data_IF_207127888695
#
_entry.id   IF_207127888695
#
_cell.length_a   1.000
_cell.length_b   1.000
_cell.length_c   1.000
_cell.angle_alpha   90.00
_cell.angle_beta   90.00
_cell.angle_gamma   90.00
#
_symmetry.space_group_name_H-M   'P 1'
#
loop_
_entity.id
_entity.type
_entity.pdbx_description
1 polymer ?
#
# COMPACT_ATOMS: atom_id res chain seq x y z
N UNK A 1 -23.56 -14.39 -19.31
CA UNK A 1 -22.46 -14.67 -18.62
C UNK A 1 -21.43 -13.51 -18.39
N UNK A 2 -21.26 -12.66 -17.98
CA UNK A 2 -20.28 -11.75 -18.37
C UNK A 2 -18.68 -12.30 -18.76
N UNK A 3 -18.80 -12.10 -19.87
CA UNK A 3 -17.48 -12.51 -20.27
C UNK A 3 -16.10 -11.72 -20.57
N UNK A 4 -16.32 -10.89 -19.46
CA UNK A 4 -15.67 -9.73 -19.14
C UNK A 4 -15.13 -9.59 -18.16
N UNK A 5 -15.30 -10.60 -17.02
CA UNK A 5 -14.91 -10.36 -15.38
C UNK A 5 -14.14 -11.47 -15.59
N UNK A 6 -12.67 -11.09 -16.25
CA UNK A 6 -11.82 -12.00 -16.10
C UNK A 6 -11.69 -11.98 -14.28
N UNK A 7 -11.39 -13.25 -13.68
CA UNK A 7 -11.48 -12.76 -12.32
C UNK A 7 -9.84 -12.02 -11.79
N UNK A 8 -9.87 -10.22 -11.54
CA UNK A 8 -8.55 -9.48 -11.25
C UNK A 8 -8.91 -10.49 -9.82
N UNK A 9 -8.02 -11.76 -9.76
CA UNK A 9 -7.55 -12.03 -8.98
C UNK A 9 -6.92 -11.23 -7.94
N UNK A 10 -7.35 -10.36 -6.36
CA UNK A 10 -7.02 -8.86 -6.04
C UNK A 10 -5.90 -9.86 -5.38
N UNK A 11 -3.98 -8.96 -5.68
CA UNK A 11 -3.07 -9.39 -5.72
C UNK A 11 -2.98 -9.34 -4.08
N UNK A 12 -3.38 -9.84 -3.44
CA UNK A 12 -3.36 -9.94 -2.02
C UNK A 12 -1.77 -9.57 -1.50
N UNK A 13 -1.32 -8.37 -1.26
CA UNK A 13 -0.01 -8.15 -0.85
C UNK A 13 0.57 -7.95 1.07
N UNK A 14 1.28 -8.30 1.10
CA UNK A 14 1.70 -8.14 2.78
C UNK A 14 1.87 -6.77 3.05
N UNK A 15 1.31 -5.88 3.87
CA UNK A 15 1.91 -4.64 3.91
C UNK A 15 3.62 -5.04 5.28
N UNK A 16 4.39 -4.44 4.64
CA UNK A 16 5.87 -4.43 5.05
C UNK A 16 6.01 -3.67 6.91
N UNK A 17 4.69 -2.79 6.94
CA UNK A 17 4.75 -2.21 8.43
C UNK A 17 3.77 -2.88 9.53
N UNK A 18 2.96 -3.40 8.78
CA UNK A 18 1.99 -3.81 9.74
C UNK A 18 1.75 -5.61 10.10
N UNK A 19 1.80 -6.36 8.62
CA UNK A 19 2.03 -7.69 8.44
C UNK A 19 0.55 -7.97 7.85
N UNK A 20 0.20 -6.85 7.94
CA UNK A 20 -1.68 -7.79 7.52
C UNK A 20 -1.97 -8.05 5.59
N UNK A 21 -2.28 -8.57 5.63
CA UNK A 21 -2.80 -9.55 3.93
C UNK A 21 -3.53 -8.35 3.51
N UNK A 22 -3.66 -7.89 2.37
CA UNK A 22 -4.93 -7.01 1.89
C UNK A 22 -4.46 -6.94 0.69
N UNK A 23 -5.49 -6.84 -0.39
CA UNK A 23 -5.68 -6.27 -1.84
C UNK A 23 -5.57 -4.88 -1.21
N UNK A 24 -5.51 -4.31 -0.49
CA UNK A 24 -5.78 -2.27 -0.63
C UNK A 24 -4.39 -2.12 0.01
N UNK A 25 -3.55 -2.42 -1.03
CA UNK A 25 -2.27 -2.08 -0.77
C UNK A 25 -1.59 -1.23 -2.26
N UNK A 26 -0.45 -0.42 -1.93
CA UNK A 26 0.60 0.38 -2.41
C UNK A 26 1.27 -0.42 -3.61
N UNK A 27 0.88 -0.35 -4.12
CA UNK A 27 2.14 -1.47 -5.43
C UNK A 27 3.39 -0.99 -5.36
N UNK A 28 3.57 0.29 -5.83
CA UNK A 28 4.86 1.04 -5.06
C UNK A 28 5.89 1.03 -3.63
N UNK A 29 4.88 1.15 -3.00
CA UNK A 29 5.20 1.43 -1.62
C UNK A 29 5.27 0.04 -0.28
N UNK A 30 4.71 -1.06 -1.07
CA UNK A 30 4.25 -2.40 -0.49
C UNK A 30 3.40 -2.22 1.26
N UNK A 31 2.77 -0.94 1.51
CA UNK A 31 2.21 -0.56 2.24
C UNK A 31 0.41 -0.75 2.24
N UNK A 32 -0.29 -0.95 3.09
CA UNK A 32 -1.63 -1.23 3.04
C UNK A 32 -2.19 0.51 3.17
N UNK A 33 -3.06 0.91 2.35
CA UNK A 33 -3.99 2.31 2.76
C UNK A 33 -3.58 2.73 3.82
N UNK A 34 -4.22 1.78 5.00
CA UNK A 34 -4.06 2.55 6.42
C UNK A 34 -2.76 3.00 7.05
N UNK A 35 -1.73 2.55 6.90
CA UNK A 35 -0.27 2.37 6.94
C UNK A 35 0.63 3.47 6.00
N UNK A 36 0.16 3.78 4.88
CA UNK A 36 0.60 4.20 3.91
C UNK A 36 1.06 5.95 4.02
N UNK A 37 -0.17 6.44 4.38
CA UNK A 37 -0.46 8.03 5.08
C UNK A 37 1.25 8.44 5.69
N UNK A 38 0.78 7.43 7.05
CA UNK A 38 1.65 8.30 8.06
C UNK A 38 2.95 7.85 7.95
N UNK A 39 3.74 6.78 7.00
CA UNK A 39 4.54 6.68 6.61
C UNK A 39 5.42 7.87 5.97
N UNK A 40 4.39 8.08 4.85
CA UNK A 40 4.80 9.36 4.00
C UNK A 40 5.24 10.73 4.85
N UNK A 41 3.98 10.44 5.54
CA UNK A 41 4.45 11.54 6.96
C UNK A 41 5.44 11.84 7.39
N UNK A 42 6.06 10.53 7.68
CA UNK A 42 7.24 10.24 8.24
C UNK A 42 8.55 10.70 7.44
N UNK A 43 8.69 10.03 6.42
CA UNK A 43 9.59 10.26 5.18
C UNK A 43 9.44 11.85 4.59
N UNK A 44 8.15 12.43 4.45
CA UNK A 44 8.60 14.10 4.70
C UNK A 44 9.03 14.53 5.59
N UNK A 45 8.43 14.63 6.91
CA UNK A 45 9.20 15.14 7.76
C UNK A 45 11.05 15.12 7.92
N UNK A 46 11.32 13.73 7.67
CA UNK A 46 12.59 13.30 7.63
C UNK A 46 13.65 14.18 6.46
N UNK A 47 12.49 14.24 5.50
CA UNK A 47 13.48 15.01 4.26
C UNK A 47 13.05 16.62 4.54
N UNK A 48 12.60 17.20 5.51
CA UNK A 48 12.12 18.38 5.68
C UNK A 48 12.98 19.31 7.06
N UNK A 49 13.43 18.33 7.55
CA UNK A 49 14.54 18.60 8.42
C UNK A 49 16.05 18.46 8.43
N UNK A 50 16.04 17.72 7.26
CA UNK A 50 17.78 18.18 6.52
C UNK A 50 17.98 19.29 5.60
N UNK A 51 17.35 20.33 5.68
CA UNK A 51 17.45 21.17 4.59
C UNK A 51 17.70 22.82 5.72
#
# INVERSE_FOLDING_TARGET
MHEYLSPLKPRYSECKWCGKRTAYSCIRCSYCYSCHPAIEYAEKAAKAGAA
#
